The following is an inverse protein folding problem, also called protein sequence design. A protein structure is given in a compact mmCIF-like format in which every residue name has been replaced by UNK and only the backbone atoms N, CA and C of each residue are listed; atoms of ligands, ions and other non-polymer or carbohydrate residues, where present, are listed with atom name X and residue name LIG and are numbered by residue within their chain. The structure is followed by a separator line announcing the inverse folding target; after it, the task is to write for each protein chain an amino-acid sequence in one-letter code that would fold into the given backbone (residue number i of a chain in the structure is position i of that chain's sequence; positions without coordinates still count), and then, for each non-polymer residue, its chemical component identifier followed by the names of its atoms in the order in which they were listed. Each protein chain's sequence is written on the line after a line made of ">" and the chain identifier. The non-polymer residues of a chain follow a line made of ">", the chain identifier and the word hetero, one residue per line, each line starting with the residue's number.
data_IF_702858038094
#
_entry.id   IF_702858038094
#
_cell.length_a   1.000
_cell.length_b   1.000
_cell.length_c   1.000
_cell.angle_alpha   90.00
_cell.angle_beta   90.00
_cell.angle_gamma   90.00
#
_symmetry.space_group_name_H-M   'P 1'
#
loop_
_entity.id
_entity.type
_entity.pdbx_description
1 polymer ?
#
# COMPACT_ATOMS: atom_id res chain seq x y z
N UNK A 1 -14.16 -1.00 -30.88
CA UNK A 1 -13.18 0.08 -30.61
C UNK A 1 -13.00 -0.92 -29.16
N UNK A 2 -11.69 -1.13 -28.84
CA UNK A 2 -11.27 -1.41 -27.42
C UNK A 2 -11.61 -0.47 -26.36
N UNK A 3 -12.60 -0.68 -25.21
CA UNK A 3 -12.41 0.22 -24.55
C UNK A 3 -11.49 0.31 -23.67
N UNK A 4 -11.11 1.91 -22.57
CA UNK A 4 -10.40 2.02 -22.73
C UNK A 4 -10.05 1.68 -20.73
N UNK A 5 -9.44 1.05 -20.34
CA UNK A 5 -9.78 0.80 -18.95
C UNK A 5 -9.35 1.86 -18.26
N UNK A 6 -10.13 2.72 -17.01
CA UNK A 6 -10.05 3.33 -15.84
C UNK A 6 -9.13 2.88 -14.71
N UNK A 7 -8.60 3.69 -14.08
CA UNK A 7 -8.00 2.89 -12.79
C UNK A 7 -7.75 4.38 -11.50
N UNK A 8 -7.53 4.25 -10.40
CA UNK A 8 -7.38 5.09 -9.23
C UNK A 8 -5.84 4.88 -9.16
N UNK A 9 -5.50 6.49 -8.70
CA UNK A 9 -4.13 6.22 -8.46
C UNK A 9 -4.22 6.56 -6.63
N UNK A 10 -2.97 6.40 -6.45
CA UNK A 10 -2.83 6.17 -4.78
C UNK A 10 -1.75 7.27 -4.66
N UNK A 11 -1.69 8.29 -3.68
CA UNK A 11 -0.66 9.04 -3.35
C UNK A 11 -0.81 9.34 -1.88
N UNK A 12 0.25 9.10 -1.04
CA UNK A 12 0.72 9.32 0.41
C UNK A 12 0.80 8.05 0.82
N UNK A 13 0.96 8.19 2.00
CA UNK A 13 1.57 7.49 3.01
C UNK A 13 0.69 6.68 4.23
N UNK A 14 0.44 5.46 4.90
CA UNK A 14 -0.05 4.94 5.81
C UNK A 14 0.65 4.86 7.05
N UNK A 15 0.51 5.33 8.01
CA UNK A 15 0.71 5.51 9.81
C UNK A 15 -0.16 4.65 11.02
N UNK A 16 0.11 3.95 11.13
CA UNK A 16 -0.72 3.53 12.43
C UNK A 16 -1.33 4.93 13.55
N UNK A 17 -1.91 4.79 14.22
CA UNK A 17 -2.88 5.24 15.17
C UNK A 17 -2.11 5.08 16.65
N UNK A 18 -1.98 5.76 17.34
CA UNK A 18 -1.60 5.75 18.78
C UNK A 18 0.02 5.30 19.01
N UNK A 19 0.95 5.46 17.97
CA UNK A 19 2.40 5.49 17.93
C UNK A 19 2.33 3.79 17.76
N UNK A 20 1.76 3.01 17.23
CA UNK A 20 1.93 1.95 16.89
C UNK A 20 2.47 1.44 15.45
N UNK A 21 3.71 1.41 15.02
CA UNK A 21 4.06 1.41 14.04
C UNK A 21 3.34 0.24 12.80
N UNK A 22 3.40 0.21 11.45
CA UNK A 22 2.94 -0.43 10.48
C UNK A 22 3.84 -1.43 9.78
N UNK A 23 3.97 -2.28 9.87
CA UNK A 23 5.06 -2.79 9.22
C UNK A 23 4.84 -3.38 7.60
N UNK A 24 5.34 -2.86 6.69
CA UNK A 24 5.41 -2.90 5.57
C UNK A 24 4.83 -4.51 4.89
N UNK A 25 4.83 -5.69 5.87
CA UNK A 25 4.10 -6.97 5.00
C UNK A 25 2.95 -6.99 5.87
N UNK A 26 2.63 -6.97 6.92
CA UNK A 26 1.78 -6.38 7.59
C UNK A 26 0.36 -5.44 6.48
N UNK A 27 1.18 -5.03 6.34
CA UNK A 27 0.04 -3.54 4.84
C UNK A 27 0.13 -4.75 4.10
N UNK A 28 0.76 -4.69 3.34
CA UNK A 28 1.02 -5.16 1.89
C UNK A 28 -0.06 -6.17 1.69
N UNK A 29 0.57 -6.98 2.77
CA UNK A 29 -0.40 -8.36 2.76
C UNK A 29 -1.89 -8.16 2.75
N UNK A 30 -2.72 -7.38 4.03
CA UNK A 30 -4.29 -6.86 4.10
C UNK A 30 -4.50 -6.10 3.03
N UNK A 31 -3.68 -5.20 2.24
CA UNK A 31 -4.02 -4.27 1.40
C UNK A 31 -4.12 -5.02 -0.18
N UNK A 32 -3.21 -5.78 -0.71
CA UNK A 32 -3.47 -6.49 -1.51
C UNK A 32 -4.67 -8.20 -1.26
N UNK A 33 -5.11 -8.35 -0.30
CA UNK A 33 -6.18 -8.78 0.12
C UNK A 33 -7.23 -8.24 -0.12
N UNK A 34 -7.91 -7.24 0.47
CA UNK A 34 -9.19 -6.48 -0.13
C UNK A 34 -9.03 -5.75 -1.25
N UNK A 35 -7.81 -5.48 -1.97
CA UNK A 35 -7.58 -4.97 -3.75
C UNK A 35 -8.50 -5.91 -4.12
N UNK A 36 -8.10 -7.46 -4.03
CA UNK A 36 -8.55 -8.55 -4.43
C UNK A 36 -9.76 -9.20 -4.51
N UNK A 37 -10.05 -9.32 -3.47
CA UNK A 37 -11.11 -9.67 -2.97
C UNK A 37 -12.61 -8.82 -3.27
N UNK A 38 -12.28 -7.66 -4.50
CA UNK A 38 -12.81 -7.15 -5.39
C UNK A 38 -12.57 -7.22 -6.59
N UNK A 39 -11.96 -7.96 -6.96
CA UNK A 39 -12.04 -8.74 -8.60
C UNK A 39 -10.77 -7.32 -9.12
N UNK A 40 -10.30 -6.69 -8.20
CA UNK A 40 -9.23 -5.69 -8.96
C UNK A 40 -7.89 -5.81 -8.87
N UNK A 41 -7.24 -5.04 -9.73
CA UNK A 41 -5.36 -5.50 -9.57
C UNK A 41 -4.60 -4.29 -8.95
N UNK A 42 -3.54 -4.49 -8.45
CA UNK A 42 -2.36 -3.41 -7.98
C UNK A 42 -1.48 -3.73 -8.77
N UNK A 43 -0.87 -2.88 -9.61
CA UNK A 43 0.20 -3.07 -10.22
C UNK A 43 1.53 -2.53 -9.76
N UNK A 44 1.70 -2.12 -8.83
CA UNK A 44 2.66 -1.12 -7.93
C UNK A 44 3.08 -1.73 -7.50
N UNK A 45 4.68 -0.55 -6.27
CA UNK A 45 4.68 -1.86 -4.99
C UNK A 45 4.76 -0.01 -3.88
N UNK A 46 4.69 -0.84 -2.96
CA UNK A 46 5.50 0.29 -1.57
C UNK A 46 6.66 -0.32 -0.81
N UNK A 47 6.86 0.69 0.01
CA UNK A 47 8.44 0.56 0.72
C UNK A 47 7.62 0.82 2.30
N UNK A 48 8.63 0.38 3.02
CA UNK A 48 9.00 1.09 4.56
C UNK A 48 9.79 2.73 4.45
N UNK A 49 8.92 3.05 5.28
CA UNK A 49 9.29 5.11 5.25
C UNK A 49 9.04 5.34 7.18
N UNK A 50 10.05 5.93 7.39
CA UNK A 50 9.92 6.67 8.28
C UNK A 50 8.89 8.10 8.65
N UNK A 51 8.95 9.03 9.85
CA UNK A 51 8.06 9.85 9.77
C UNK A 51 8.37 11.22 9.03
N UNK A 52 9.57 11.26 8.29
CA UNK A 52 10.01 11.87 7.48
C UNK A 52 10.00 12.01 6.08
N UNK A 53 9.35 10.24 5.99
CA UNK A 53 9.57 9.65 4.13
C UNK A 53 10.54 9.47 3.69
N UNK A 54 11.29 9.31 4.48
CA UNK A 54 12.74 7.98 3.99
C UNK A 54 12.63 6.96 3.94
N UNK A 55 13.12 6.11 3.18
CA UNK A 55 12.65 4.87 3.13
C UNK A 55 14.17 4.18 4.05
N UNK A 56 13.23 3.08 4.53
CA UNK A 56 14.07 2.51 5.50
C UNK A 56 13.72 0.94 5.53
N UNK A 57 14.11 -0.12 6.39
CA UNK A 57 14.07 -1.58 5.97
C UNK A 57 12.95 -2.16 6.66
N UNK A 58 12.43 -3.13 6.28
CA UNK A 58 11.24 -3.61 6.30
C UNK A 58 11.10 -4.07 8.37
N UNK A 59 10.43 -3.41 8.70
CA UNK A 59 10.31 -3.88 10.65
C UNK A 59 9.78 -4.73 10.89
N UNK A 60 9.15 -5.76 9.66
CA UNK A 60 8.66 -6.92 10.05
C UNK A 60 8.74 -8.72 9.39
#
# INVERSE_FOLDING_TARGET
>A
MVKKTVGVEINGCVFGNDGKDVGHAEFWNAFIEFVEARGWYFGGGTVQIDEDGNKIEDID
#
